data_IF_796769620902
#
_entry.id   IF_796769620902
#
_cell.length_a   1.000
_cell.length_b   1.000
_cell.length_c   1.000
_cell.angle_alpha   90.00
_cell.angle_beta   90.00
_cell.angle_gamma   90.00
#
_symmetry.space_group_name_H-M   'P 1'
#
loop_
_entity.id
_entity.type
_entity.pdbx_description
1 polymer ?
#
# COMPACT_ATOMS: atom_id res chain seq x y z
N UNK A 1 12.65 0.66 -0.72
CA UNK A 1 11.14 1.13 -0.56
C UNK A 1 11.32 2.32 -0.58
N UNK A 2 9.71 2.90 -0.98
CA UNK A 2 9.84 4.14 -1.13
C UNK A 2 8.34 4.67 -1.11
N UNK A 3 7.47 5.00 0.11
CA UNK A 3 6.12 5.33 0.37
C UNK A 3 5.12 5.17 -0.43
N UNK A 4 5.17 6.41 -1.19
CA UNK A 4 4.34 6.41 -2.29
C UNK A 4 4.36 5.68 -3.30
N UNK A 5 5.21 4.80 -3.45
CA UNK A 5 5.52 4.35 -4.51
C UNK A 5 4.71 2.93 -3.69
N UNK A 6 4.62 2.49 -2.69
CA UNK A 6 4.40 1.56 -2.13
C UNK A 6 3.06 1.67 -1.94
N UNK A 7 2.16 2.51 -1.20
CA UNK A 7 0.93 2.90 -1.13
C UNK A 7 -0.34 2.79 -1.97
N UNK A 8 0.60 3.60 -3.26
CA UNK A 8 -0.16 3.40 -4.27
C UNK A 8 -0.54 2.42 -5.26
N UNK A 9 0.69 1.44 -4.84
CA UNK A 9 0.20 -0.01 -5.35
C UNK A 9 -1.00 -0.52 -4.34
N UNK A 10 -0.69 -0.68 -2.57
CA UNK A 10 -1.75 -1.02 -1.92
C UNK A 10 -3.38 -0.64 -2.34
N UNK A 11 -3.63 0.49 -2.72
CA UNK A 11 -4.63 1.39 -2.83
C UNK A 11 -4.80 0.92 -4.15
N UNK A 12 -4.95 0.27 -4.89
CA UNK A 12 -5.22 -0.18 -6.16
C UNK A 12 -6.37 -1.33 -6.04
N UNK A 13 -5.62 -2.06 -4.98
CA UNK A 13 -6.35 -3.47 -4.65
C UNK A 13 -7.78 -3.27 -4.06
N UNK A 14 -8.56 -1.67 -3.69
CA UNK A 14 -9.28 -1.05 -2.94
C UNK A 14 -10.13 -0.27 -4.20
N UNK A 15 -9.53 -0.09 -5.23
CA UNK A 15 -9.93 0.54 -6.94
C UNK A 15 -9.61 1.85 -6.23
N UNK A 16 -8.80 2.40 -5.73
CA UNK A 16 -8.27 3.37 -5.83
C UNK A 16 -7.20 3.75 -6.09
N UNK A 17 -6.01 4.89 -5.17
CA UNK A 17 -5.02 5.65 -5.44
C UNK A 17 -4.42 6.45 -4.49
N UNK A 18 -3.29 6.85 -4.71
CA UNK A 18 -2.88 7.41 -3.63
C UNK A 18 -1.06 8.16 -3.74
N UNK A 19 -0.63 8.72 -3.27
CA UNK A 19 0.61 8.93 -2.92
C UNK A 19 1.45 10.14 -2.28
N UNK A 20 2.98 10.54 -2.32
CA UNK A 20 3.20 10.98 -1.33
C UNK A 20 4.66 11.31 -1.43
N UNK A 21 5.60 11.66 -0.36
CA UNK A 21 6.88 11.52 -0.46
C UNK A 21 7.47 10.47 -0.20
N UNK A 22 9.35 10.50 -0.57
CA UNK A 22 9.52 8.97 -0.30
C UNK A 22 9.32 8.56 0.99
N UNK A 23 9.00 8.90 1.74
CA UNK A 23 9.20 8.87 3.59
C UNK A 23 7.97 8.81 4.31
N UNK A 24 6.79 9.50 3.34
CA UNK A 24 5.20 9.70 4.00
C UNK A 24 4.24 9.88 2.66
N UNK A 25 3.69 9.41 2.48
CA UNK A 25 2.36 8.89 1.37
C UNK A 25 1.21 8.54 2.48
N UNK A 26 -0.04 8.92 1.46
CA UNK A 26 -1.62 8.26 1.66
C UNK A 26 -2.12 7.99 0.76
N UNK A 27 -3.26 7.08 0.60
CA UNK A 27 -3.97 6.55 -0.09
C UNK A 27 -5.25 6.29 0.06
N UNK A 28 -6.13 6.26 -0.65
CA UNK A 28 -7.80 5.40 -0.40
C UNK A 28 -8.06 5.07 -1.55
N UNK A 29 -9.50 4.39 -1.48
CA UNK A 29 -10.27 3.52 -2.75
C UNK A 29 -11.45 3.81 -2.07
N UNK A 30 -12.25 3.16 -3.23
CA UNK A 30 -13.81 3.13 -3.50
C UNK A 30 -14.47 1.72 -2.79
N UNK A 31 -13.39 0.80 -2.92
CA UNK A 31 -14.13 -0.74 -2.37
C UNK A 31 -13.55 -0.69 -0.98
N UNK A 32 -14.51 -0.36 -0.12
CA UNK A 32 -14.12 -0.68 1.15
C UNK A 32 -14.28 -1.78 1.48
N UNK A 33 -14.90 -3.27 0.75
CA UNK A 33 -15.11 -4.35 1.31
C UNK A 33 -13.48 -5.00 1.04
N UNK A 34 -12.84 -4.37 -0.17
CA UNK A 34 -11.61 -4.97 0.06
C UNK A 34 -10.04 -4.24 0.79
N UNK A 35 -10.63 -3.71 1.38
CA UNK A 35 -9.71 -3.30 2.29
C UNK A 35 -9.07 -3.90 3.72
N UNK A 36 -9.78 -4.84 4.11
CA UNK A 36 -9.03 -5.93 4.76
C UNK A 36 -7.82 -6.69 4.30
N UNK A 37 -8.20 -7.35 3.14
CA UNK A 37 -6.79 -7.65 1.99
C UNK A 37 -6.19 -6.67 1.60
N UNK A 38 -6.31 -5.80 1.22
CA UNK A 38 -5.56 -4.71 0.75
C UNK A 38 -4.47 -4.58 2.06
N UNK A 39 -4.84 -4.45 3.33
CA UNK A 39 -4.25 -4.54 5.07
C UNK A 39 -3.39 -5.61 4.87
N UNK A 40 -3.86 -6.79 4.92
CA UNK A 40 -2.74 -8.02 4.49
C UNK A 40 -1.48 -8.07 3.90
N UNK A 41 -1.95 -7.78 2.52
CA UNK A 41 -1.14 -7.85 1.40
C UNK A 41 -0.33 -6.48 1.65
N UNK A 42 -0.55 -5.37 1.93
CA UNK A 42 0.56 -4.25 2.50
C UNK A 42 1.76 -5.00 3.50
N UNK A 43 1.11 -5.34 4.58
CA UNK A 43 1.89 -5.98 5.75
C UNK A 43 3.09 -7.19 4.74
N UNK A 44 2.28 -8.37 4.36
CA UNK A 44 3.54 -9.09 3.38
C UNK A 44 4.55 -8.30 2.68
N UNK A 45 4.14 -7.50 1.95
CA UNK A 45 5.12 -6.81 1.34
C UNK A 45 5.60 -5.86 2.00
N UNK A 46 5.58 -5.46 2.87
CA UNK A 46 6.40 -4.56 3.68
C UNK A 46 7.29 -5.82 4.30
N UNK A 47 7.15 -6.95 4.97
CA UNK A 47 7.95 -7.75 5.54
C UNK A 47 8.67 -8.16 4.50
N UNK A 48 8.23 -8.35 3.21
CA UNK A 48 9.34 -9.36 2.41
C UNK A 48 10.47 -7.85 1.50
N UNK A 49 10.03 -6.74 1.68
CA UNK A 49 10.90 -5.77 1.06
C UNK A 49 11.86 -5.18 2.36
N UNK A 50 12.08 -5.19 3.29
CA UNK A 50 12.04 -4.85 4.50
C UNK A 50 13.33 -6.28 5.02
N UNK A 51 12.82 -7.22 4.95
CA UNK A 51 13.59 -8.50 5.21
C UNK A 51 13.74 -9.06 4.33
N UNK A 52 14.55 -8.82 2.56
CA UNK A 52 15.42 -8.93 1.53
C UNK A 52 16.80 -7.95 2.32
N UNK A 53 17.79 -8.53 2.30
CA UNK A 53 18.76 -8.14 2.91
C UNK A 53 19.92 -8.31 1.15
#
# INVERSE_FOLDING_TARGET
>A
LQAGKFIGGIAKLCGGGGGGRPNLAQAGGRDGAALPGALEAAQAELAAALGAN
#
